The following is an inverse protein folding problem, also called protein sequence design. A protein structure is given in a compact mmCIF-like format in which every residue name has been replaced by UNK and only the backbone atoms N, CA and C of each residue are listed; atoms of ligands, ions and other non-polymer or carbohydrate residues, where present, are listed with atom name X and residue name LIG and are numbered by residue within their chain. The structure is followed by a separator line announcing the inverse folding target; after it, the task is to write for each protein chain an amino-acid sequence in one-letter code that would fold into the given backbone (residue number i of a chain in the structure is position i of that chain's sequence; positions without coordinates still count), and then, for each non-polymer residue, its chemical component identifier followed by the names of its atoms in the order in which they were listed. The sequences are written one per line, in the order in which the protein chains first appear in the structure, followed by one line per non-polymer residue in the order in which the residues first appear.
data_IF_781387073556
#
_entry.id   IF_781387073556
#
_cell.length_a   1.000
_cell.length_b   1.000
_cell.length_c   1.000
_cell.angle_alpha   90.00
_cell.angle_beta   90.00
_cell.angle_gamma   90.00
#
_symmetry.space_group_name_H-M   'P 1'
#
loop_
_entity.id
_entity.type
_entity.pdbx_description
1 polymer ?
#
# COMPACT_ATOMS: atom_id res chain seq x y z
N UNK A 1 -28.19 -7.87 -5.46
CA UNK A 1 -28.71 -8.68 -6.50
C UNK A 1 -28.19 -8.78 -7.81
N UNK A 2 -27.21 -9.21 -8.31
CA UNK A 2 -26.41 -9.70 -9.43
C UNK A 2 -26.44 -11.23 -10.02
N UNK A 3 -27.18 -10.47 -11.49
CA UNK A 3 -27.86 -11.49 -12.30
C UNK A 3 -26.29 -12.36 -12.85
N UNK A 4 -27.03 -13.83 -13.52
CA UNK A 4 -26.01 -14.72 -14.09
C UNK A 4 -26.37 -14.62 -15.54
N UNK A 5 -25.08 -14.88 -16.68
CA UNK A 5 -25.40 -15.30 -18.06
C UNK A 5 -25.71 -14.61 -19.22
N UNK A 6 -24.43 -14.68 -19.83
CA UNK A 6 -25.02 -15.45 -20.90
C UNK A 6 -23.92 -15.60 -22.06
N UNK A 7 -23.79 -16.77 -22.51
CA UNK A 7 -22.22 -17.67 -22.99
C UNK A 7 -22.02 -17.58 -24.48
N UNK A 8 -20.63 -17.95 -25.00
CA UNK A 8 -20.60 -18.44 -26.17
C UNK A 8 -20.27 -17.21 -26.99
N UNK A 9 -18.75 -17.21 -27.79
CA UNK A 9 -18.38 -17.11 -29.31
C UNK A 9 -16.49 -17.47 -29.51
N UNK A 10 -16.46 -18.75 -29.97
CA UNK A 10 -15.01 -19.15 -29.71
C UNK A 10 -14.78 -18.38 -31.80
N UNK A 11 -13.70 -18.04 -31.62
CA UNK A 11 -12.47 -18.02 -32.20
C UNK A 11 -11.47 -16.96 -32.69
N UNK A 12 -10.60 -16.65 -32.71
CA UNK A 12 -9.40 -15.43 -33.46
C UNK A 12 -8.38 -15.65 -32.76
N UNK A 13 -7.38 -16.64 -32.73
CA UNK A 13 -5.51 -16.52 -32.95
C UNK A 13 -5.27 -14.90 -31.89
N UNK A 14 -4.05 -15.69 -31.17
CA UNK A 14 -2.72 -15.07 -30.89
C UNK A 14 -2.96 -13.32 -29.90
N UNK A 15 -3.32 -13.98 -28.63
CA UNK A 15 -3.58 -12.56 -27.32
C UNK A 15 -3.58 -13.62 -26.19
N UNK A 16 -2.60 -14.53 -26.27
CA UNK A 16 -2.88 -15.16 -24.70
C UNK A 16 -2.67 -14.30 -23.37
N UNK A 17 -1.02 -13.88 -23.96
CA UNK A 17 -0.24 -13.11 -22.69
C UNK A 17 -0.70 -11.97 -22.05
N UNK A 18 -1.59 -11.03 -22.43
CA UNK A 18 -2.28 -10.11 -22.00
C UNK A 18 -2.88 -10.22 -20.09
N UNK A 19 -4.00 -11.70 -20.87
CA UNK A 19 -5.00 -12.03 -19.50
C UNK A 19 -4.78 -12.99 -18.79
N UNK A 20 -3.80 -13.93 -19.27
CA UNK A 20 -2.81 -14.45 -18.34
C UNK A 20 -2.19 -13.59 -16.62
N UNK A 21 -2.03 -12.16 -17.27
CA UNK A 21 -1.28 -12.03 -16.10
C UNK A 21 -2.13 -11.14 -15.36
N UNK A 22 -3.05 -10.57 -16.13
CA UNK A 22 -4.05 -9.74 -15.27
C UNK A 22 -4.76 -10.93 -14.39
N UNK A 23 -4.94 -12.04 -14.89
CA UNK A 23 -5.51 -12.83 -14.26
C UNK A 23 -4.94 -13.33 -12.53
N UNK A 24 -3.38 -13.39 -12.78
CA UNK A 24 -2.70 -13.62 -11.43
C UNK A 24 -2.28 -12.36 -10.72
N UNK A 25 -2.01 -11.17 -11.49
CA UNK A 25 -2.34 -9.84 -10.62
C UNK A 25 -3.59 -10.08 -9.46
N UNK A 26 -5.16 -10.38 -10.14
CA UNK A 26 -6.07 -10.36 -9.59
C UNK A 26 -6.01 -11.29 -8.32
N UNK A 27 -5.66 -12.68 -9.20
CA UNK A 27 -5.49 -13.30 -7.79
C UNK A 27 -4.79 -13.15 -6.76
N UNK A 28 -3.19 -12.53 -6.99
CA UNK A 28 -2.26 -12.08 -5.44
C UNK A 28 -3.12 -10.91 -5.17
N UNK A 29 -4.05 -9.87 -5.34
CA UNK A 29 -4.59 -8.95 -5.17
C UNK A 29 -5.72 -9.53 -4.07
N UNK A 30 -6.70 -11.01 -4.50
CA UNK A 30 -7.99 -11.55 -3.75
C UNK A 30 -7.13 -12.29 -3.13
N UNK A 31 -5.55 -12.81 -2.84
CA UNK A 31 -5.17 -13.27 -1.50
C UNK A 31 -5.09 -12.16 -0.59
N UNK A 32 -3.85 -11.27 -0.79
CA UNK A 32 -3.46 -10.16 0.19
C UNK A 32 -5.11 -9.72 0.94
N UNK A 33 -6.11 -9.34 0.37
CA UNK A 33 -7.42 -9.18 0.61
C UNK A 33 -7.73 -9.69 1.42
N UNK A 34 -7.81 -11.52 1.57
CA UNK A 34 -8.32 -12.21 2.17
C UNK A 34 -7.48 -12.40 3.41
N UNK A 35 -6.25 -11.93 3.52
CA UNK A 35 -5.25 -12.33 4.53
C UNK A 35 -5.69 -10.94 5.40
N UNK A 36 -5.58 -9.48 4.77
CA UNK A 36 -6.13 -8.24 5.83
C UNK A 36 -7.35 -8.50 6.56
N UNK A 37 -8.72 -9.11 5.36
CA UNK A 37 -9.75 -9.53 6.20
C UNK A 37 -9.52 -10.25 7.66
N UNK A 38 -8.48 -11.57 7.23
CA UNK A 38 -8.36 -11.97 8.25
C UNK A 38 -7.83 -11.37 9.73
N UNK A 39 -6.88 -10.50 9.67
CA UNK A 39 -6.43 -9.33 10.23
C UNK A 39 -7.17 -9.00 11.03
N UNK A 40 -8.28 -8.20 10.20
CA UNK A 40 -9.16 -7.36 10.83
C UNK A 40 -9.81 -8.20 12.37
N UNK A 41 -10.49 -9.58 11.40
CA UNK A 41 -10.81 -10.54 12.15
C UNK A 41 -10.59 -10.25 13.67
N UNK A 42 -9.10 -10.51 14.03
CA UNK A 42 -8.36 -10.62 15.06
C UNK A 42 -7.82 -9.65 16.03
N UNK A 43 -8.11 -8.37 15.31
CA UNK A 43 -7.81 -6.60 15.94
C UNK A 43 -8.27 -6.46 17.69
N UNK A 44 -7.70 -6.82 18.33
CA UNK A 44 -8.10 -5.90 19.84
C UNK A 44 -8.43 -4.44 19.42
N UNK A 45 -9.75 -3.84 20.28
CA UNK A 45 -9.64 -2.27 20.17
C UNK A 45 -8.47 -1.25 20.30
N UNK A 46 -6.99 -1.83 20.76
CA UNK A 46 -6.14 -1.15 20.77
C UNK A 46 -5.12 -1.15 19.72
N UNK A 47 -5.20 -2.18 19.09
CA UNK A 47 -4.52 -2.49 17.16
C UNK A 47 -4.72 -1.75 16.37
N UNK A 48 -3.52 -1.17 15.93
CA UNK A 48 -3.04 -0.71 14.78
C UNK A 48 -2.80 -1.54 13.22
N UNK A 49 -3.34 -1.59 12.63
CA UNK A 49 -2.91 -2.59 11.30
C UNK A 49 -2.87 -1.35 10.33
N UNK A 50 -1.66 -1.03 9.64
CA UNK A 50 -0.87 -0.51 8.68
C UNK A 50 -0.88 -1.39 7.26
N UNK A 51 -0.91 -1.14 6.15
CA UNK A 51 -1.14 -1.68 5.11
C UNK A 51 -0.27 -0.89 4.21
N UNK A 52 1.03 -1.37 3.98
CA UNK A 52 1.77 -0.11 3.21
C UNK A 52 2.09 -0.72 1.94
N UNK A 53 2.13 0.16 1.08
CA UNK A 53 3.21 -0.51 -0.48
C UNK A 53 4.32 0.89 -0.74
N UNK A 54 5.00 0.69 -1.49
CA UNK A 54 6.04 1.05 -1.53
C UNK A 54 5.82 2.27 -3.25
N UNK A 55 5.23 0.78 -3.59
CA UNK A 55 5.08 0.92 -5.36
C UNK A 55 3.96 0.18 -5.78
N UNK A 56 3.43 0.68 -6.68
CA UNK A 56 1.86 0.29 -7.49
C UNK A 56 2.45 -0.94 -8.47
N UNK A 57 1.67 -2.29 -8.21
CA UNK A 57 1.98 -2.94 -9.28
C UNK A 57 0.89 -2.53 -10.78
N UNK A 58 1.28 -2.42 -11.13
CA UNK A 58 1.04 -1.66 -12.68
C UNK A 58 0.93 -3.15 -13.76
N UNK A 59 -0.02 -3.21 -14.52
CA UNK A 59 0.67 -4.32 -16.01
C UNK A 59 1.11 -3.59 -16.63
N UNK A 60 2.59 -3.63 -16.58
CA UNK A 60 3.31 -3.44 -17.90
C UNK A 60 2.68 -3.13 -19.12
N UNK A 61 2.52 -1.50 -19.43
CA UNK A 61 2.31 -0.91 -20.69
C UNK A 61 2.48 -1.92 -21.73
N UNK A 62 2.06 -1.99 -23.26
CA UNK A 62 2.64 -2.70 -24.15
C UNK A 62 4.14 -1.96 -24.79
N UNK A 63 3.78 -0.32 -24.45
CA UNK A 63 4.99 0.44 -24.58
C UNK A 63 6.39 0.46 -23.89
N UNK A 64 6.23 0.18 -22.25
CA UNK A 64 7.11 -0.09 -21.00
C UNK A 64 7.35 -1.00 -21.60
N UNK A 65 6.88 -2.51 -22.13
CA UNK A 65 7.52 -3.65 -22.35
C UNK A 65 8.18 -3.37 -23.20
N UNK A 66 8.23 -2.97 -24.42
CA UNK A 66 9.15 -2.98 -25.85
C UNK A 66 10.09 -1.91 -25.32
N UNK A 67 9.73 -0.92 -24.25
CA UNK A 67 11.15 -0.18 -23.83
C UNK A 67 12.07 -1.14 -22.89
N UNK A 68 11.61 -1.54 -22.27
CA UNK A 68 12.13 -2.54 -21.00
C UNK A 68 13.11 -3.63 -21.52
N UNK A 69 12.29 -4.31 -22.79
CA UNK A 69 13.57 -5.05 -23.91
C UNK A 69 14.19 -4.36 -24.17
N UNK A 70 14.04 -3.29 -24.85
CA UNK A 70 15.43 -2.74 -25.19
C UNK A 70 16.43 -2.06 -24.24
N UNK A 71 15.96 -1.80 -22.71
CA UNK A 71 16.70 -1.14 -21.86
C UNK A 71 17.38 -2.21 -21.16
N UNK A 72 17.27 -3.58 -20.78
CA UNK A 72 17.16 -4.85 -20.64
C UNK A 72 18.54 -5.35 -21.32
N UNK A 73 18.82 -4.97 -22.66
CA UNK A 73 19.73 -5.46 -23.51
C UNK A 73 20.80 -4.73 -23.50
N UNK A 74 20.52 -3.09 -22.71
CA UNK A 74 21.48 -2.19 -21.80
C UNK A 74 21.70 -2.40 -21.21
N UNK A 75 21.08 -3.53 -19.79
CA UNK A 75 21.33 -3.44 -18.37
C UNK A 75 20.86 -2.36 -18.02
N UNK A 76 19.63 -1.49 -18.30
CA UNK A 76 19.97 -0.48 -17.26
C UNK A 76 17.81 -0.67 -16.92
N UNK A 77 17.57 -1.80 -16.83
CA UNK A 77 15.57 -2.04 -16.59
C UNK A 77 15.53 -2.52 -15.16
N UNK A 78 16.12 -1.49 -14.24
CA UNK A 78 15.36 -1.82 -12.71
C UNK A 78 14.56 -0.59 -12.36
N UNK A 79 13.92 0.27 -13.32
CA UNK A 79 13.06 1.16 -13.32
C UNK A 79 11.66 1.10 -13.10
N UNK A 80 11.72 -0.45 -13.12
CA UNK A 80 9.67 -1.04 -13.78
C UNK A 80 8.72 -1.17 -12.75
N UNK A 81 8.20 0.33 -11.95
CA UNK A 81 7.14 1.13 -11.81
C UNK A 81 7.45 3.03 -10.45
N UNK A 82 7.53 3.80 -11.66
CA UNK A 82 7.46 5.17 -10.85
C UNK A 82 5.93 5.31 -10.68
N UNK A 83 5.09 4.68 -10.33
CA UNK A 83 3.99 4.96 -9.25
C UNK A 83 4.11 5.20 -8.06
N UNK A 84 3.16 6.07 -7.17
CA UNK A 84 3.14 6.57 -6.21
C UNK A 84 2.36 4.88 -4.77
N UNK A 85 3.08 4.50 -4.36
CA UNK A 85 2.59 3.67 -3.80
C UNK A 85 1.59 3.70 -2.83
N UNK A 86 0.65 3.51 -1.70
CA UNK A 86 -0.51 3.76 -0.89
C UNK A 86 -0.21 3.27 0.90
N UNK A 87 -0.55 3.61 1.56
CA UNK A 87 -0.87 3.68 3.00
C UNK A 87 -2.14 3.60 3.30
N UNK A 88 -2.83 2.11 3.79
CA UNK A 88 -4.06 2.22 4.75
C UNK A 88 -4.39 2.02 5.95
N UNK A 89 -4.78 2.61 6.89
CA UNK A 89 -4.70 2.68 8.18
C UNK A 89 -6.23 2.38 8.83
N UNK A 90 -6.41 0.80 9.51
CA UNK A 90 -7.33 0.60 10.17
C UNK A 90 -7.09 0.68 11.52
N UNK A 91 -8.52 0.87 12.54
CA UNK A 91 -8.21 0.83 13.66
C UNK A 91 -9.13 1.71 14.81
N UNK A 92 -9.39 1.40 15.60
CA UNK A 92 -10.48 1.83 16.49
C UNK A 92 -10.17 3.45 16.75
N UNK A 93 -8.84 4.08 16.96
CA UNK A 93 -8.11 5.10 16.84
C UNK A 93 -7.75 6.29 15.31
N UNK A 94 -8.28 5.29 14.50
CA UNK A 94 -7.66 5.64 13.12
C UNK A 94 -8.56 6.68 12.54
N UNK A 95 -8.91 8.18 11.97
CA UNK A 95 -9.40 8.82 11.20
C UNK A 95 -9.95 8.56 10.14
N UNK A 96 -11.39 8.64 9.72
CA UNK A 96 -11.69 8.03 8.45
C UNK A 96 -12.09 8.90 7.53
N UNK A 97 -11.25 8.44 6.38
CA UNK A 97 -11.40 9.11 4.79
C UNK A 97 -10.10 9.39 4.60
N UNK A 98 -9.80 10.23 3.25
CA UNK A 98 -8.58 10.33 2.42
C UNK A 98 -7.79 11.09 3.70
N UNK A 99 -6.63 11.07 3.64
CA UNK A 99 -5.16 12.08 3.89
C UNK A 99 -4.58 12.76 3.17
N UNK A 100 -3.54 13.24 3.29
CA UNK A 100 -2.61 13.73 2.72
C UNK A 100 -1.72 12.75 2.36
N UNK A 101 -1.03 12.71 1.25
CA UNK A 101 0.21 12.18 0.75
C UNK A 101 0.89 11.82 1.72
N UNK A 102 1.59 11.10 2.12
CA UNK A 102 3.26 10.77 2.55
C UNK A 102 4.13 10.39 2.49
N UNK A 103 5.28 10.29 2.37
CA UNK A 103 6.66 9.31 2.04
C UNK A 103 7.03 7.96 2.80
N UNK A 104 7.22 7.13 2.51
CA UNK A 104 8.05 6.14 3.07
C UNK A 104 8.13 5.79 4.56
N UNK A 105 9.19 7.17 4.65
CA UNK A 105 9.89 7.43 5.71
C UNK A 105 8.96 8.10 7.13
N UNK A 106 7.71 8.26 6.77
CA UNK A 106 7.18 8.68 7.85
C UNK A 106 6.08 7.31 8.74
N UNK A 107 6.51 6.66 8.14
CA UNK A 107 5.64 5.00 8.44
C UNK A 107 6.51 4.70 10.28
N UNK A 108 7.75 4.80 10.30
CA UNK A 108 8.57 4.43 11.48
C UNK A 108 8.10 4.93 12.55
N UNK A 109 8.23 6.84 12.41
CA UNK A 109 7.78 7.95 13.60
C UNK A 109 6.20 7.72 14.22
N UNK A 110 5.58 7.19 12.43
CA UNK A 110 3.82 6.89 12.93
C UNK A 110 3.90 6.05 13.40
N UNK A 111 4.33 4.88 13.82
CA UNK A 111 4.01 3.85 14.42
C UNK A 111 4.66 3.76 16.01
N UNK A 112 5.64 4.65 16.29
CA UNK A 112 6.25 5.10 17.43
C UNK A 112 5.39 6.09 18.33
N UNK A 113 4.68 6.90 17.35
CA UNK A 113 3.43 7.69 17.95
C UNK A 113 2.67 6.83 18.36
N UNK A 114 2.19 5.86 17.80
CA UNK A 114 0.96 5.13 17.73
C UNK A 114 1.36 4.48 19.54
N UNK A 115 2.36 4.19 19.09
CA UNK A 115 2.98 3.31 20.63
C UNK A 115 2.58 4.19 22.28
N UNK A 116 3.20 5.26 21.79
CA UNK A 116 3.16 6.55 23.07
C UNK A 116 5.05 6.63 22.85
N UNK A 117 5.41 6.05 22.20
CA UNK A 117 7.20 6.06 22.07
C UNK A 117 7.58 7.76 21.60
N UNK A 118 8.94 8.18 22.37
CA UNK A 118 9.11 9.15 21.36
C UNK A 118 9.71 8.96 20.15
N UNK A 119 9.17 9.98 19.33
CA UNK A 119 9.89 10.38 17.71
C UNK A 119 11.15 10.99 17.97
N UNK A 120 12.38 10.30 17.16
CA UNK A 120 13.42 10.72 17.30
C UNK A 120 13.83 12.10 16.46
N UNK A 121 14.44 13.11 16.60
CA UNK A 121 14.42 14.68 15.73
C UNK A 121 15.49 14.55 14.72
N UNK A 122 16.36 13.24 14.57
CA UNK A 122 17.27 12.86 13.44
C UNK A 122 16.51 11.97 12.53
N UNK A 123 15.01 11.62 12.58
CA UNK A 123 14.31 10.79 11.94
C UNK A 123 14.10 11.74 10.57
N UNK A 124 14.49 11.21 9.34
CA UNK A 124 13.88 11.43 8.11
C UNK A 124 12.42 11.62 7.94
N UNK A 125 11.64 11.47 8.61
CA UNK A 125 10.12 11.18 8.54
C UNK A 125 9.65 12.20 9.64
N UNK A 126 8.42 12.39 9.39
CA UNK A 126 7.33 12.45 10.58
C UNK A 126 6.41 11.68 11.14
N UNK A 127 5.74 12.03 12.51
CA UNK A 127 4.71 11.13 12.66
C UNK A 127 3.61 12.19 11.90
N UNK A 128 2.51 10.86 11.64
CA UNK A 128 1.36 11.27 10.57
C UNK A 128 0.34 11.21 11.73
N UNK A 129 -0.10 11.66 12.64
CA UNK A 129 -0.80 12.28 13.73
C UNK A 129 -2.21 12.35 12.66
N UNK A 130 -2.52 12.95 11.51
CA UNK A 130 -3.18 13.37 11.10
C UNK A 130 -4.29 11.73 10.78
N UNK A 131 -3.32 10.51 10.32
CA UNK A 131 -3.77 9.03 10.57
C UNK A 131 -4.71 9.18 11.94
N UNK A 132 -4.97 9.42 12.73
CA UNK A 132 -5.39 9.19 14.05
C UNK A 132 -6.72 10.34 14.58
N UNK A 133 -7.97 9.64 14.94
CA UNK A 133 -8.91 10.44 16.04
C UNK A 133 -8.03 12.15 16.36
N UNK A 134 -8.91 13.08 16.73
CA UNK A 134 -8.42 14.18 17.46
C UNK A 134 -8.36 13.85 19.03
N UNK A 135 -8.84 13.56 19.18
CA UNK A 135 -9.40 12.52 20.40
C UNK A 135 -7.69 12.28 21.05
N UNK A 136 -7.51 11.00 20.30
CA UNK A 136 -6.15 10.26 20.71
C UNK A 136 -5.05 11.20 20.68
N UNK A 137 -5.18 12.37 19.43
CA UNK A 137 -3.75 13.09 19.56
C UNK A 137 -4.01 14.36 20.39
N UNK A 138 -5.01 14.89 21.09
CA UNK A 138 -5.21 15.27 21.86
C UNK A 138 -4.76 15.09 23.39
N UNK A 139 -4.98 13.45 23.29
CA UNK A 139 -4.74 12.86 24.79
C UNK A 139 -3.01 12.95 24.47
N UNK A 140 -2.18 12.22 23.91
CA UNK A 140 -1.24 12.28 23.45
C UNK A 140 -0.03 13.16 22.48
N UNK A 141 0.03 14.12 23.08
CA UNK A 141 1.21 15.06 22.36
C UNK A 141 2.04 14.15 21.46
N UNK A 142 2.41 14.29 20.17
CA UNK A 142 4.24 13.52 19.81
C UNK A 142 5.34 14.10 20.92
N UNK A 143 5.81 13.08 21.93
CA UNK A 143 6.77 13.65 22.19
C UNK A 143 8.32 13.15 21.59
N UNK A 144 9.44 13.87 21.63
CA UNK A 144 10.61 13.99 20.93
C UNK A 144 12.16 13.97 22.16
N UNK A 145 12.51 12.58 21.06
CA UNK A 145 14.11 12.72 22.01
C UNK A 145 15.02 13.10 20.67
N UNK A 146 16.30 13.41 21.18
CA UNK A 146 17.37 13.74 20.36
C UNK A 146 17.82 12.65 18.93
N UNK A 147 18.42 11.71 19.43
CA UNK A 147 18.13 10.07 18.78
C UNK A 147 18.27 8.80 19.17
N UNK A 148 17.99 7.84 18.87
CA UNK A 148 17.93 6.60 19.75
C UNK A 148 19.49 5.84 19.22
N UNK A 149 20.65 6.78 18.92
CA UNK A 149 21.81 6.24 19.21
C UNK A 149 22.74 6.08 20.63
#
# INVERSE_FOLDING_TARGET
RYAVLSALGRRGLGRASGIGARRRLDAAYDFVDAEIGRLIARLAPDDLLLVVSGYRLEPASPLDRLRNRLLDDAGLAAEASRSDGFLLAFGRHVSPGRKSVGAIVDVLPTVLYYLGMPVARDMDGFARTDLFLGSLTAERPVSFIRSYQ
#
